data_IF_853273846172
#
_entry.id   IF_853273846172
#
_cell.length_a   1.000
_cell.length_b   1.000
_cell.length_c   1.000
_cell.angle_alpha   90.00
_cell.angle_beta   90.00
_cell.angle_gamma   90.00
#
_symmetry.space_group_name_H-M   'P 1'
#
loop_
_entity.id
_entity.type
_entity.pdbx_description
1 polymer ?
#
# COMPACT_ATOMS: atom_id res chain seq x y z
N UNK A 1 -8.19 -13.37 -13.33
CA UNK A 1 -7.89 -12.44 -12.43
C UNK A 1 -6.61 -12.87 -11.66
N UNK A 2 -5.51 -12.39 -11.85
CA UNK A 2 -4.15 -12.43 -10.73
C UNK A 2 -3.99 -11.53 -9.89
N UNK A 3 -3.98 -11.91 -8.71
CA UNK A 3 -3.52 -11.44 -7.51
C UNK A 3 -2.18 -11.78 -6.91
N UNK A 4 -1.78 -11.21 -5.67
CA UNK A 4 -0.77 -11.35 -5.13
C UNK A 4 -1.20 -10.78 -3.75
N UNK A 5 0.06 -11.01 -2.06
CA UNK A 5 -0.15 -10.01 -1.33
C UNK A 5 0.88 -10.34 -1.07
N UNK A 6 1.53 -8.99 -0.76
CA UNK A 6 2.77 -8.85 0.05
C UNK A 6 2.78 -8.21 1.78
N UNK A 7 3.57 -8.73 2.86
CA UNK A 7 3.69 -8.44 3.71
C UNK A 7 4.81 -6.89 3.95
N UNK A 8 4.15 -5.93 4.28
CA UNK A 8 5.09 -4.95 4.12
C UNK A 8 5.90 -4.54 5.61
N UNK A 9 6.98 -4.75 5.58
CA UNK A 9 7.70 -4.13 6.85
C UNK A 9 8.07 -2.84 6.77
N UNK A 10 8.13 -1.87 6.15
CA UNK A 10 8.15 -0.16 6.47
C UNK A 10 7.26 0.50 5.33
N UNK A 11 6.12 1.64 5.51
CA UNK A 11 5.26 2.60 4.97
C UNK A 11 6.06 3.82 5.34
N UNK A 12 6.08 4.52 4.51
CA UNK A 12 6.38 5.78 4.12
C UNK A 12 4.93 6.35 3.86
N UNK A 13 4.50 7.57 4.10
CA UNK A 13 3.25 8.39 3.42
C UNK A 13 4.00 9.63 3.84
N UNK A 14 4.41 10.64 2.51
CA UNK A 14 4.70 12.05 2.10
C UNK A 14 6.18 11.86 2.68
N UNK A 15 6.80 10.57 2.55
CA UNK A 15 8.23 10.64 2.88
C UNK A 15 8.34 10.59 4.52
N UNK A 16 7.09 10.69 5.24
CA UNK A 16 7.05 10.46 6.73
C UNK A 16 6.63 8.80 7.46
N UNK A 17 7.68 8.38 7.97
CA UNK A 17 7.79 6.78 8.12
C UNK A 17 6.50 6.73 9.12
N UNK A 18 5.32 5.79 8.94
CA UNK A 18 4.49 5.60 9.83
C UNK A 18 4.94 4.56 10.59
N UNK A 19 5.28 4.18 11.92
CA UNK A 19 5.64 3.15 12.45
C UNK A 19 4.29 1.72 12.91
N UNK A 20 4.61 0.58 12.47
CA UNK A 20 3.55 -0.59 12.08
C UNK A 20 3.72 -1.30 13.44
N UNK A 21 2.85 -1.87 13.24
CA UNK A 21 2.87 -3.38 13.66
C UNK A 21 2.51 -4.13 12.95
N UNK A 22 2.04 -4.02 12.41
CA UNK A 22 1.79 -4.37 10.76
C UNK A 22 1.47 -3.92 9.81
N UNK A 23 1.73 -4.64 8.19
CA UNK A 23 1.33 -3.83 7.00
C UNK A 23 1.12 -4.65 5.91
N UNK A 24 0.15 -4.64 5.10
CA UNK A 24 0.03 -5.59 4.13
C UNK A 24 -0.64 -4.88 2.80
N UNK A 25 -0.15 -5.38 1.80
CA UNK A 25 -0.34 -4.96 0.49
C UNK A 25 -0.70 -5.78 -0.77
N UNK A 26 -2.00 -5.64 -1.36
CA UNK A 26 -2.56 -5.97 -1.90
C UNK A 26 -2.54 -5.80 -3.40
N UNK A 27 -2.37 -6.64 -4.21
CA UNK A 27 -2.53 -6.15 -5.59
C UNK A 27 -3.07 -6.92 -6.73
N UNK A 28 -3.63 -6.81 -7.40
CA UNK A 28 -4.55 -7.66 -8.60
C UNK A 28 -4.31 -6.92 -9.81
N UNK A 29 -4.25 -7.95 -10.95
CA UNK A 29 -4.45 -7.65 -12.09
C UNK A 29 -6.43 -7.58 -12.78
N UNK A 30 -6.54 -6.58 -13.16
CA UNK A 30 -7.99 -5.88 -13.99
C UNK A 30 -8.21 -5.81 -15.02
N UNK A 31 -9.00 -6.41 -15.97
CA UNK A 31 -8.57 -6.43 -17.39
C UNK A 31 -8.95 -5.01 -17.90
N UNK A 32 -9.90 -4.43 -16.91
CA UNK A 32 -9.90 -2.60 -17.09
C UNK A 32 -9.27 -1.60 -16.89
N UNK A 33 -8.19 -2.11 -16.40
CA UNK A 33 -7.17 -1.00 -15.44
C UNK A 33 -5.79 -1.07 -16.57
N UNK A 34 -5.75 -0.13 -16.70
CA UNK A 34 -4.10 -0.32 -17.54
C UNK A 34 -2.79 -0.41 -16.66
N UNK A 35 -3.18 -0.41 -15.52
CA UNK A 35 -2.41 -0.61 -14.48
C UNK A 35 -3.38 -1.38 -13.37
N UNK A 36 -1.99 -1.98 -12.61
CA UNK A 36 -2.46 -2.62 -11.16
C UNK A 36 -3.43 -2.50 -10.43
N UNK A 37 -4.18 -3.07 -9.91
CA UNK A 37 -5.19 -2.15 -8.55
C UNK A 37 -4.68 -3.15 -7.41
N UNK A 38 -4.46 -2.28 -6.48
CA UNK A 38 -3.62 -2.11 -5.39
C UNK A 38 -4.34 -1.38 -3.89
N UNK A 39 -4.29 -1.97 -2.81
CA UNK A 39 -4.72 -1.87 -1.48
C UNK A 39 -3.54 -2.03 -0.58
N UNK A 40 -3.19 -0.88 0.07
CA UNK A 40 -2.38 -0.91 1.36
C UNK A 40 -3.35 -1.05 2.88
N UNK A 41 -3.03 -2.16 3.36
CA UNK A 41 -3.72 -1.91 4.92
C UNK A 41 -2.49 -2.18 6.11
N UNK A 42 -2.59 -0.87 6.44
CA UNK A 42 -1.49 -0.76 7.80
C UNK A 42 -2.32 -0.57 9.04
N UNK A 43 -1.74 -1.49 9.95
CA UNK A 43 -1.73 -0.79 11.44
C UNK A 43 -0.46 -0.17 11.79
N UNK A 44 -1.01 1.23 12.64
CA UNK A 44 0.06 1.91 12.79
C UNK A 44 0.48 1.50 14.49
N UNK A 45 1.67 1.79 14.90
CA UNK A 45 1.66 2.25 16.10
C UNK A 45 1.12 3.04 16.97
N UNK A 46 0.51 4.44 16.41
CA UNK A 46 -0.27 5.13 16.79
C UNK A 46 -1.60 5.15 16.57
N UNK A 47 -2.41 5.74 17.44
CA UNK A 47 -4.26 5.72 16.82
C UNK A 47 -4.74 7.03 16.15
N UNK A 48 -3.61 8.09 16.23
CA UNK A 48 -4.02 9.08 15.74
C UNK A 48 -4.77 9.43 14.23
N UNK A 49 -5.58 9.49 14.04
CA UNK A 49 -5.93 9.57 12.45
C UNK A 49 -5.67 10.35 11.49
N UNK A 50 -5.11 9.42 10.29
CA UNK A 50 -4.69 10.39 9.09
C UNK A 50 -5.86 10.98 8.67
N UNK A 51 -5.91 12.59 7.96
CA UNK A 51 -6.82 12.72 6.97
C UNK A 51 -6.69 12.38 5.78
N UNK A 52 -8.30 12.35 5.66
CA UNK A 52 -8.92 11.60 4.40
C UNK A 52 -8.47 12.44 2.92
N UNK A 53 -7.57 11.95 2.37
CA UNK A 53 -6.33 13.11 1.22
C UNK A 53 -6.06 11.48 0.13
N UNK A 54 -5.55 12.25 -0.55
CA UNK A 54 -4.15 11.77 -1.56
C UNK A 54 -2.99 11.60 -1.00
N UNK A 55 -2.39 10.62 -1.24
CA UNK A 55 -0.94 10.69 -0.70
C UNK A 55 0.14 9.85 -1.52
N UNK A 56 1.68 10.72 -1.81
CA UNK A 56 2.43 9.60 -2.04
C UNK A 56 2.70 8.76 -1.08
N UNK A 57 2.92 7.21 -1.05
CA UNK A 57 3.11 5.96 -0.41
C UNK A 57 4.94 5.55 -1.25
N UNK A 58 5.58 4.75 0.00
CA UNK A 58 6.65 4.18 -0.40
C UNK A 58 6.16 3.10 0.61
N UNK A 59 6.63 1.87 0.16
CA UNK A 59 6.74 0.59 0.53
C UNK A 59 8.13 -0.28 0.92
N UNK A 60 8.59 -1.02 1.48
CA UNK A 60 9.53 -2.00 1.56
C UNK A 60 8.66 -3.17 1.99
N UNK A 61 8.92 -4.15 1.08
CA UNK A 61 8.54 -5.62 1.10
C UNK A 61 9.19 -6.44 2.12
N UNK A 62 8.73 -7.39 2.72
CA UNK A 62 9.33 -7.50 4.13
C UNK A 62 9.91 -8.61 3.45
N UNK A 63 9.94 -9.66 2.45
CA UNK A 63 10.51 -11.05 2.10
C UNK A 63 12.11 -10.64 1.35
N UNK A 64 11.72 -9.48 0.45
CA UNK A 64 12.56 -9.00 -0.58
C UNK A 64 13.39 -8.22 -0.55
N UNK A 65 12.99 -6.91 0.58
CA UNK A 65 13.88 -5.14 1.00
C UNK A 65 13.03 -4.67 -0.25
N UNK A 66 12.29 -5.25 -1.32
CA UNK A 66 11.88 -4.38 -2.61
C UNK A 66 10.88 -3.17 -2.26
N UNK A 67 11.23 -2.05 -2.87
CA UNK A 67 10.72 -0.67 -2.65
C UNK A 67 9.74 -0.58 -3.38
N UNK A 68 8.53 -0.37 -3.12
CA UNK A 68 7.32 -0.03 -3.91
C UNK A 68 6.75 1.17 -3.49
N UNK A 69 6.62 1.35 -4.68
CA UNK A 69 5.87 3.07 -4.49
C UNK A 69 4.69 3.76 -5.82
N UNK A 70 3.44 4.29 -4.92
CA UNK A 70 2.91 4.89 -5.83
C UNK A 70 1.93 5.63 -4.76
N UNK A 71 0.60 6.73 -5.86
CA UNK A 71 -0.09 7.80 -5.53
C UNK A 71 -1.19 6.79 -4.65
N UNK A 72 -1.98 7.19 -3.64
CA UNK A 72 -2.73 6.51 -3.27
C UNK A 72 -3.79 7.99 -2.14
N UNK A 73 -5.38 7.12 -1.98
CA UNK A 73 -5.96 8.06 -1.32
C UNK A 73 -6.74 6.95 -0.04
N UNK A 74 -6.52 7.43 0.81
CA UNK A 74 -6.67 7.37 2.01
C UNK A 74 -8.02 7.19 2.22
N UNK A 75 -8.72 5.79 2.32
CA UNK A 75 -10.40 5.59 2.31
C UNK A 75 -10.76 5.42 3.11
N UNK A 76 -9.68 5.13 4.32
CA UNK A 76 -10.03 4.71 6.23
C UNK A 76 -9.04 5.11 6.83
N UNK A 77 -9.58 5.31 8.13
CA UNK A 77 -8.62 5.87 9.42
C UNK A 77 -9.43 5.80 10.42
N UNK A 78 -9.23 4.50 11.44
CA UNK A 78 -9.66 4.49 12.63
C UNK A 78 -9.00 3.63 13.61
N UNK A 79 -8.89 4.45 14.99
CA UNK A 79 -7.95 3.56 15.93
C UNK A 79 -6.52 3.58 15.10
N UNK A 80 -5.64 3.77 14.42
CA UNK A 80 -4.73 3.24 13.73
C UNK A 80 -4.29 2.03 12.77
N UNK A 81 -5.64 1.48 12.23
CA UNK A 81 -6.19 1.18 10.97
C UNK A 81 -6.29 2.19 10.10
N UNK A 82 -5.03 1.75 8.95
CA UNK A 82 -5.03 3.16 7.95
C UNK A 82 -5.43 1.94 6.41
N UNK A 83 -6.98 2.49 5.47
CA UNK A 83 -6.63 1.73 4.56
C UNK A 83 -6.01 2.74 3.21
N UNK A 84 -5.37 2.73 2.57
CA UNK A 84 -4.94 3.03 1.04
C UNK A 84 -5.28 2.65 0.15
N UNK A 85 -6.01 3.05 -1.12
CA UNK A 85 -6.42 2.38 -2.43
C UNK A 85 -5.46 3.21 -2.88
N UNK A 86 -5.07 2.35 -3.84
CA UNK A 86 -3.94 3.02 -5.08
C UNK A 86 -5.08 4.06 -6.10
N UNK A 87 -4.12 5.18 -6.49
CA UNK A 87 -4.97 6.00 -7.51
C UNK A 87 -4.06 6.65 -8.81
N UNK A 88 -3.53 5.36 -9.13
CA UNK A 88 -2.95 4.99 -10.20
C UNK A 88 -1.80 4.13 -10.01
N UNK A 89 -0.60 4.24 -10.80
CA UNK A 89 0.24 3.15 -11.12
C UNK A 89 0.99 2.56 -9.91
N UNK A 90 1.40 1.48 -9.85
CA UNK A 90 2.70 0.94 -8.38
C UNK A 90 3.22 0.34 -8.88
N UNK A 91 4.84 1.48 -8.65
CA UNK A 91 6.10 0.71 -9.07
C UNK A 91 7.02 -0.08 -7.94
N UNK A 92 7.43 -1.14 -8.95
CA UNK A 92 8.13 -2.00 -7.95
C UNK A 92 7.45 -3.68 -8.11
N UNK A 93 6.01 -3.42 -8.42
CA UNK A 93 5.49 -4.89 -8.83
C UNK A 93 4.90 -5.01 -10.33
N UNK A 94 5.66 -5.92 -10.67
CA UNK A 94 5.25 -6.48 -12.05
C UNK A 94 4.34 -7.77 -12.26
N UNK A 95 3.15 -7.71 -13.48
CA UNK A 95 2.79 -8.55 -13.42
C UNK A 95 2.97 -10.12 -13.30
N UNK A 96 3.87 -10.44 -12.96
CA UNK A 96 4.74 -11.82 -13.32
C UNK A 96 4.86 -11.71 -11.69
N UNK A 97 4.79 -11.20 -11.02
CA UNK A 97 4.91 -11.42 -9.73
C UNK A 97 3.44 -11.60 -8.93
N UNK A 98 2.32 -11.68 -9.62
CA UNK A 98 1.21 -12.23 -9.10
C UNK A 98 0.86 -13.51 -10.03
N UNK A 99 0.06 -14.37 -8.87
CA UNK A 99 -0.67 -15.74 -9.51
C UNK A 99 -2.01 -15.72 -10.13
#
# INVERSE_FOLDING_TARGET
MRHARFDVAHLAIEGIDLPLKAAYLLVAEREELAHLDWECLAFALDDAPLSQQRYQVAMSLLFDDRTVTGPAILVRSVEGAHVLRGDGPLDGIAPDDLT
#
